data_IF_609032109587
#
_entry.id   IF_609032109587
#
_cell.length_a   1.000
_cell.length_b   1.000
_cell.length_c   1.000
_cell.angle_alpha   90.00
_cell.angle_beta   90.00
_cell.angle_gamma   90.00
#
_symmetry.space_group_name_H-M   'P 1'
#
loop_
_entity.id
_entity.type
_entity.pdbx_description
1 polymer ?
#
# COMPACT_ATOMS: atom_id res chain seq x y z
N UNK A 1 -28.15 -10.45 -8.16
CA UNK A 1 -27.08 -10.49 -9.36
C UNK A 1 -25.56 -10.96 -8.63
N UNK A 2 -25.24 -12.31 -8.45
CA UNK A 2 -23.68 -12.30 -7.59
C UNK A 2 -22.88 -12.50 -8.77
N UNK A 3 -21.84 -12.13 -8.56
CA UNK A 3 -20.51 -11.52 -9.17
C UNK A 3 -19.91 -12.72 -9.73
N UNK A 4 -19.77 -13.93 -10.83
CA UNK A 4 -19.27 -15.22 -11.02
C UNK A 4 -20.00 -16.05 -11.09
N UNK A 5 -21.12 -16.56 -11.73
CA UNK A 5 -21.66 -18.43 -11.80
C UNK A 5 -20.70 -18.37 -13.43
N UNK A 6 -19.04 -18.53 -13.51
CA UNK A 6 -18.82 -19.55 -14.14
C UNK A 6 -18.39 -20.77 -12.96
N UNK A 7 -18.75 -21.69 -13.33
CA UNK A 7 -18.23 -23.16 -12.73
C UNK A 7 -16.66 -23.20 -11.96
N UNK A 8 -16.18 -22.61 -13.35
CA UNK A 8 -14.74 -22.84 -13.09
C UNK A 8 -13.57 -21.67 -12.35
N UNK A 9 -14.25 -20.66 -12.28
CA UNK A 9 -13.89 -19.28 -11.12
C UNK A 9 -13.25 -19.81 -10.10
N UNK A 10 -14.05 -20.68 -9.18
CA UNK A 10 -13.59 -20.84 -7.46
C UNK A 10 -12.92 -21.64 -7.79
N UNK A 11 -12.80 -22.60 -8.45
CA UNK A 11 -11.73 -23.86 -8.35
C UNK A 11 -10.79 -23.36 -8.56
N UNK A 12 -9.90 -22.83 -9.80
CA UNK A 12 -8.94 -22.30 -10.00
C UNK A 12 -7.87 -21.40 -8.69
N UNK A 13 -8.86 -20.17 -8.57
CA UNK A 13 -8.31 -19.48 -7.49
C UNK A 13 -8.18 -20.12 -5.95
N UNK A 14 -9.21 -21.90 -5.83
CA UNK A 14 -8.67 -22.40 -4.39
C UNK A 14 -7.47 -23.34 -4.91
N UNK A 15 -7.51 -23.91 -6.11
CA UNK A 15 -6.36 -24.42 -6.44
C UNK A 15 -5.01 -24.02 -6.17
N UNK A 16 -5.17 -22.70 -6.47
CA UNK A 16 -3.89 -21.95 -6.47
C UNK A 16 -3.44 -21.08 -5.35
N UNK A 17 -4.34 -21.09 -4.42
CA UNK A 17 -4.27 -20.41 -3.53
C UNK A 17 -3.49 -21.79 -2.40
N UNK A 18 -4.28 -22.91 -2.86
CA UNK A 18 -3.75 -24.31 -2.21
C UNK A 18 -2.36 -24.62 -2.32
N UNK A 19 -1.97 -24.64 -3.39
CA UNK A 19 -0.50 -24.63 -3.96
C UNK A 19 0.36 -23.41 -3.37
N UNK A 20 0.02 -22.44 -3.28
CA UNK A 20 1.19 -21.64 -2.87
C UNK A 20 0.78 -21.33 -1.19
N UNK A 21 -0.13 -22.36 -0.67
CA UNK A 21 0.34 -22.55 0.72
C UNK A 21 1.04 -24.56 1.26
N UNK A 22 0.77 -25.21 0.46
CA UNK A 22 1.13 -26.55 0.62
C UNK A 22 2.39 -26.88 -0.13
N UNK A 23 2.97 -26.25 -1.69
CA UNK A 23 3.87 -26.48 -2.01
C UNK A 23 5.04 -25.31 -1.71
N UNK A 24 4.74 -25.57 -1.01
CA UNK A 24 6.56 -24.19 -0.86
C UNK A 24 7.49 -24.22 -1.70
N UNK A 25 8.02 -25.52 -1.76
CA UNK A 25 8.86 -25.93 -2.55
C UNK A 25 9.43 -25.56 -4.15
N UNK A 26 7.61 -25.82 -4.52
CA UNK A 26 7.93 -25.12 -5.77
C UNK A 26 7.90 -23.49 -6.16
N UNK A 27 7.45 -22.56 -4.97
CA UNK A 27 7.33 -21.35 -5.06
C UNK A 27 8.58 -20.83 -5.83
N UNK A 28 9.50 -20.57 -5.88
CA UNK A 28 10.64 -20.67 -6.69
C UNK A 28 10.17 -19.92 -8.11
N UNK A 29 9.75 -20.91 -8.58
CA UNK A 29 9.04 -21.37 -10.09
C UNK A 29 8.25 -21.06 -10.36
N UNK A 30 6.62 -21.21 -9.39
CA UNK A 30 5.06 -20.98 -9.65
C UNK A 30 5.55 -19.79 -9.39
N UNK A 31 5.84 -18.57 -8.40
CA UNK A 31 5.89 -17.45 -8.26
C UNK A 31 5.84 -16.42 -9.61
N UNK A 32 6.93 -16.25 -10.23
CA UNK A 32 7.25 -15.90 -11.48
C UNK A 32 6.17 -16.11 -12.46
N UNK A 33 6.26 -17.42 -12.80
CA UNK A 33 4.74 -18.16 -13.49
C UNK A 33 3.94 -17.39 -13.47
N UNK A 34 2.94 -17.45 -11.69
CA UNK A 34 1.88 -17.10 -11.89
C UNK A 34 2.19 -15.42 -12.01
N UNK A 35 2.83 -14.37 -11.36
CA UNK A 35 2.69 -12.92 -12.23
C UNK A 35 2.85 -13.05 -13.17
N UNK A 36 3.54 -13.58 -14.14
CA UNK A 36 3.36 -13.13 -15.72
C UNK A 36 2.34 -13.30 -16.10
N UNK A 37 1.71 -14.53 -15.62
CA UNK A 37 0.75 -14.96 -15.94
C UNK A 37 -1.30 -13.78 -15.53
N UNK A 38 -0.99 -13.82 -14.26
CA UNK A 38 -1.70 -12.61 -13.77
C UNK A 38 -1.32 -11.44 -14.33
N UNK A 39 -0.12 -10.90 -15.02
CA UNK A 39 -0.38 -10.02 -15.42
C UNK A 39 -1.14 -9.64 -17.18
N UNK A 40 -0.57 -10.90 -17.61
CA UNK A 40 -0.92 -11.27 -19.06
C UNK A 40 -2.54 -11.57 -19.20
N UNK A 41 -3.10 -11.97 -18.43
CA UNK A 41 -4.57 -12.23 -18.75
C UNK A 41 -5.37 -10.91 -17.83
N UNK A 42 -4.40 -9.54 -17.68
CA UNK A 42 -4.80 -8.35 -16.84
C UNK A 42 -5.83 -8.39 -15.80
N UNK A 43 -5.77 -9.54 -14.97
CA UNK A 43 -5.95 -9.35 -13.69
C UNK A 43 -5.80 -8.01 -13.32
N UNK A 44 -7.16 -7.13 -12.28
CA UNK A 44 -6.68 -6.00 -11.42
C UNK A 44 -7.11 -4.86 -12.05
N UNK A 45 -7.04 -5.11 -13.47
CA UNK A 45 -7.96 -4.12 -14.63
C UNK A 45 -9.08 -3.73 -14.06
N UNK A 46 -9.89 -2.01 -14.29
CA UNK A 46 -11.14 -1.95 -13.91
C UNK A 46 -12.13 -2.51 -14.72
N UNK A 47 -12.74 -2.63 -14.02
CA UNK A 47 -14.13 -3.67 -14.96
C UNK A 47 -15.51 -2.65 -14.23
N UNK A 48 -15.49 -1.42 -15.55
CA UNK A 48 -16.63 -0.93 -15.59
C UNK A 48 -18.15 -1.70 -15.28
N UNK A 49 -18.05 -2.88 -16.18
CA UNK A 49 -19.90 -3.30 -16.12
C UNK A 49 -19.96 -3.91 -14.27
N UNK A 50 -19.13 -3.89 -13.58
CA UNK A 50 -18.83 -3.80 -11.93
C UNK A 50 -18.96 -2.59 -11.33
N UNK A 51 -18.67 -1.43 -12.00
CA UNK A 51 -19.23 -0.15 -11.25
C UNK A 51 -20.15 0.07 -11.08
N UNK A 52 -20.96 0.09 -9.49
CA UNK A 52 -22.34 0.58 -9.32
C UNK A 52 -22.10 1.77 -8.28
N UNK A 53 -21.29 2.18 -8.49
CA UNK A 53 -21.11 3.57 -7.59
C UNK A 53 -20.78 4.78 -8.62
N UNK A 54 -21.33 6.14 -8.11
CA UNK A 54 -21.41 7.59 -8.77
C UNK A 54 -20.30 7.50 -8.61
N UNK A 55 -19.62 8.50 -9.52
CA UNK A 55 -18.24 9.48 -9.38
C UNK A 55 -19.12 11.02 -8.60
N UNK A 56 -18.92 11.20 -7.41
CA UNK A 56 -19.30 12.42 -7.14
C UNK A 56 -18.22 13.31 -6.54
N UNK A 57 -18.08 14.69 -6.86
CA UNK A 57 -17.06 15.49 -5.89
C UNK A 57 -17.95 16.39 -5.12
N UNK A 58 -18.19 16.60 -4.20
CA UNK A 58 -18.65 18.02 -3.26
C UNK A 58 -17.69 18.84 -3.17
N UNK A 59 -18.91 20.00 -3.68
CA UNK A 59 -17.65 21.19 -4.09
C UNK A 59 -18.31 22.44 -2.70
N UNK A 60 -17.92 23.55 -2.58
CA UNK A 60 -18.03 24.13 -0.98
C UNK A 60 -17.01 24.60 0.39
N UNK A 61 -17.63 24.73 1.07
CA UNK A 61 -17.24 25.21 2.29
C UNK A 61 -17.26 23.19 3.27
N UNK A 62 -15.72 23.22 3.71
CA UNK A 62 -16.30 21.79 4.68
C UNK A 62 -16.90 22.72 6.14
N UNK A 63 -18.03 21.77 6.05
CA UNK A 63 -18.40 21.94 7.25
C UNK A 63 -19.16 20.43 7.79
N UNK A 64 -19.29 20.21 9.56
CA UNK A 64 -19.87 19.45 9.66
C UNK A 64 -21.76 19.39 9.52
N UNK A 65 -22.13 20.10 9.13
CA UNK A 65 -23.57 20.60 9.22
C UNK A 65 -23.98 20.79 7.66
N UNK A 66 -25.24 20.20 7.05
CA UNK A 66 -25.42 20.65 6.10
C UNK A 66 -25.79 21.90 5.58
N UNK A 67 -24.79 22.44 4.66
CA UNK A 67 -25.01 24.04 4.07
C UNK A 67 -25.55 24.04 2.45
N UNK A 68 -26.54 24.77 2.74
CA UNK A 68 -27.61 24.74 1.16
C UNK A 68 -26.49 25.39 -0.13
N UNK A 69 -25.25 25.88 0.40
CA UNK A 69 -24.28 26.36 -0.60
C UNK A 69 -23.47 25.36 -1.19
N UNK A 70 -23.16 24.23 -0.25
CA UNK A 70 -22.58 22.65 -1.29
C UNK A 70 -23.61 22.59 -1.84
N UNK A 71 -22.88 22.15 -3.05
CA UNK A 71 -23.32 21.33 -4.42
C UNK A 71 -22.55 19.96 -4.90
N UNK A 72 -22.66 19.26 -5.32
CA UNK A 72 -22.78 17.66 -6.09
C UNK A 72 -22.24 18.16 -6.96
N UNK A 73 -20.95 17.81 -8.05
CA UNK A 73 -20.46 17.82 -8.94
C UNK A 73 -20.10 16.35 -9.71
N UNK A 74 -19.69 16.79 -10.95
CA UNK A 74 -18.85 15.50 -11.59
C UNK A 74 -17.41 15.50 -11.06
N UNK A 75 -16.70 14.56 -10.35
CA UNK A 75 -15.13 15.03 -10.34
C UNK A 75 -14.06 15.64 -11.59
N UNK A 76 -13.65 16.69 -11.25
CA UNK A 76 -12.33 16.90 -13.13
C UNK A 76 -11.78 16.06 -13.48
N UNK A 77 -11.03 14.73 -12.73
CA UNK A 77 -10.61 13.12 -12.85
C UNK A 77 -11.15 12.37 -12.30
N UNK A 78 -11.49 11.18 -12.56
CA UNK A 78 -11.68 9.78 -12.25
C UNK A 78 -10.37 9.11 -12.40
N UNK A 79 -9.69 8.67 -11.35
CA UNK A 79 -8.65 7.64 -11.41
C UNK A 79 -9.10 6.24 -12.09
N UNK A 80 -8.50 5.90 -13.35
CA UNK A 80 -8.79 4.45 -13.81
C UNK A 80 -8.20 3.82 -14.27
N UNK A 81 -6.48 3.54 -14.07
CA UNK A 81 -5.41 3.74 -13.90
C UNK A 81 -5.48 1.92 -14.35
N UNK A 82 -5.02 1.27 -15.66
CA UNK A 82 -5.13 0.11 -15.84
C UNK A 82 -3.93 -0.58 -15.13
N UNK A 83 -3.53 -1.63 -15.47
CA UNK A 83 -2.20 -2.68 -15.07
C UNK A 83 -1.36 -2.17 -15.89
N UNK A 84 0.60 -1.73 -15.66
CA UNK A 84 1.11 -1.93 -16.56
C UNK A 84 2.34 -1.96 -16.36
N UNK A 85 2.42 -3.24 -16.43
CA UNK A 85 3.13 -4.31 -16.94
C UNK A 85 5.03 -4.58 -17.15
N UNK A 86 4.33 -3.94 -18.26
CA UNK A 86 5.80 -3.04 -18.63
C UNK A 86 6.59 -2.09 -17.68
N UNK A 87 5.84 -1.30 -16.93
CA UNK A 87 7.20 -0.17 -15.46
C UNK A 87 7.57 -1.34 -15.05
N UNK A 88 9.24 -1.14 -15.50
CA UNK A 88 10.03 -1.74 -14.43
C UNK A 88 10.50 -0.80 -13.82
N UNK A 89 10.70 -0.74 -12.39
CA UNK A 89 10.59 0.30 -11.59
C UNK A 89 12.36 -0.35 -11.14
N UNK A 90 13.20 0.30 -10.50
CA UNK A 90 14.73 0.19 -10.19
C UNK A 90 14.49 0.70 -8.87
N UNK A 91 14.61 -0.72 -8.09
CA UNK A 91 14.37 -0.60 -6.75
C UNK A 91 15.68 0.61 -5.79
N UNK A 92 17.30 0.50 -6.79
CA UNK A 92 18.04 1.25 -5.97
C UNK A 92 18.05 2.71 -6.34
N UNK A 93 17.09 3.38 -7.65
CA UNK A 93 16.85 4.62 -7.47
C UNK A 93 15.80 4.75 -7.10
N UNK A 94 14.66 3.99 -6.35
CA UNK A 94 13.24 4.24 -5.50
C UNK A 94 14.24 5.12 -3.90
N UNK A 95 13.89 6.32 -3.85
CA UNK A 95 14.04 6.98 -2.74
C UNK A 95 12.71 6.96 -2.06
N UNK A 96 12.63 6.71 -1.04
CA UNK A 96 11.45 6.22 0.29
C UNK A 96 12.26 6.93 1.16
N UNK A 97 11.40 8.22 1.40
CA UNK A 97 11.82 9.13 3.07
C UNK A 97 10.92 7.79 4.17
N UNK A 98 11.88 7.64 5.14
CA UNK A 98 10.85 6.99 6.47
C UNK A 98 10.87 7.52 7.56
N UNK A 99 9.58 7.81 8.30
CA UNK A 99 9.35 8.87 9.08
C UNK A 99 9.24 7.95 10.36
N UNK A 100 10.72 7.75 11.30
CA UNK A 100 10.02 6.39 12.52
C UNK A 100 9.38 7.22 13.78
N UNK A 101 9.20 6.73 14.81
CA UNK A 101 8.89 6.84 15.89
C UNK A 101 9.02 8.30 16.41
N UNK A 102 10.33 8.66 16.23
CA UNK A 102 10.95 9.58 16.72
C UNK A 102 10.77 10.82 16.15
N UNK A 103 10.13 11.04 15.11
CA UNK A 103 10.33 12.63 14.16
C UNK A 103 8.22 12.36 13.96
N UNK A 104 7.34 11.68 15.61
CA UNK A 104 6.58 11.95 15.37
C UNK A 104 6.23 12.84 16.38
N UNK A 105 5.00 13.96 15.92
CA UNK A 105 4.92 14.38 17.01
C UNK A 105 4.63 14.24 18.71
N UNK A 106 4.56 14.87 19.86
CA UNK A 106 3.98 14.95 20.92
C UNK A 106 2.49 14.36 20.96
N UNK A 107 1.70 13.90 21.71
CA UNK A 107 0.02 13.69 22.05
C UNK A 107 -0.29 14.89 22.35
N UNK A 108 0.48 15.32 23.18
CA UNK A 108 -0.07 17.08 23.69
C UNK A 108 0.62 18.22 22.48
N UNK A 109 0.91 17.73 21.31
CA UNK A 109 1.37 18.92 20.61
C UNK A 109 0.36 19.77 19.72
N UNK A 110 0.37 20.84 20.06
CA UNK A 110 -0.82 21.98 19.15
C UNK A 110 0.14 22.18 18.02
N UNK A 111 -0.86 22.86 17.34
CA UNK A 111 -0.31 23.11 16.11
C UNK A 111 0.36 22.26 14.86
N UNK A 112 1.15 22.80 13.83
CA UNK A 112 1.13 22.43 12.59
C UNK A 112 2.84 21.62 12.68
N UNK A 113 3.15 20.46 12.71
CA UNK A 113 4.28 19.79 12.65
C UNK A 113 4.76 19.75 10.95
N UNK A 114 5.67 20.24 10.70
CA UNK A 114 5.83 19.99 9.07
C UNK A 114 6.81 18.86 8.76
N UNK A 115 7.02 17.55 8.24
CA UNK A 115 7.84 16.41 7.74
C UNK A 115 8.87 16.92 7.73
N UNK A 116 9.67 16.41 7.67
CA UNK A 116 11.48 16.40 6.78
C UNK A 116 11.88 15.39 6.58
N UNK A 117 11.20 15.79 4.82
CA UNK A 117 11.70 14.71 4.00
C UNK A 117 13.19 14.18 3.72
N UNK A 118 14.00 15.15 3.94
CA UNK A 118 15.87 15.24 4.12
C UNK A 118 15.83 14.36 4.84
N UNK A 119 15.85 14.48 5.96
CA UNK A 119 16.03 13.80 7.54
C UNK A 119 15.54 12.27 7.24
N UNK A 120 14.28 12.26 6.61
CA UNK A 120 13.37 11.06 6.21
C UNK A 120 14.19 9.65 5.14
N UNK A 121 14.86 10.80 4.38
CA UNK A 121 15.55 9.92 3.47
C UNK A 121 17.19 9.56 4.34
N UNK A 122 17.37 10.30 4.88
CA UNK A 122 18.30 9.95 5.47
C UNK A 122 18.51 8.76 6.66
N UNK A 123 17.66 8.68 7.08
CA UNK A 123 17.15 7.68 7.87
C UNK A 123 16.65 6.49 7.21
N UNK A 124 15.92 6.79 6.00
CA UNK A 124 15.86 5.38 5.21
C UNK A 124 17.86 4.42 4.79
N UNK A 125 18.10 5.10 4.42
CA UNK A 125 19.18 4.63 4.24
C UNK A 125 20.16 4.09 5.42
N UNK A 126 19.89 4.63 6.74
CA UNK A 126 20.64 4.13 7.70
C UNK A 126 19.88 3.37 8.54
N UNK A 127 18.79 2.82 8.04
CA UNK A 127 17.56 1.78 8.94
C UNK A 127 18.43 0.78 9.13
N UNK A 128 17.95 0.46 10.38
CA UNK A 128 18.76 -1.19 10.37
C UNK A 128 17.85 -2.24 9.42
N UNK A 129 18.82 -3.33 8.82
CA UNK A 129 18.39 -4.17 8.23
C UNK A 129 17.54 -5.71 9.28
N UNK A 130 16.66 -6.19 8.51
CA UNK A 130 15.71 -7.15 9.16
C UNK A 130 17.16 -8.09 9.92
N UNK A 131 18.47 -8.81 9.38
CA UNK A 131 18.85 -9.27 9.71
C UNK A 131 19.97 -9.10 10.72
N UNK A 132 20.28 -7.91 11.12
CA UNK A 132 20.96 -6.88 11.91
C UNK A 132 19.83 -6.71 13.44
N UNK A 133 18.43 -6.65 13.14
CA UNK A 133 17.57 -6.17 14.37
C UNK A 133 17.52 -7.57 14.62
N UNK A 134 17.50 -8.67 14.19
CA UNK A 134 17.44 -9.86 15.08
C UNK A 134 18.64 -10.49 15.39
N UNK A 135 19.82 -10.09 15.04
CA UNK A 135 20.76 -10.36 15.58
C UNK A 135 21.43 -9.80 16.91
N UNK A 136 20.51 -8.39 17.18
CA UNK A 136 20.92 -7.81 18.13
C UNK A 136 19.77 -7.83 19.10
N UNK A 137 18.39 -8.01 18.48
CA UNK A 137 17.44 -8.84 19.40
C UNK A 137 17.67 -10.40 20.23
N UNK A 138 18.48 -10.98 19.70
CA UNK A 138 19.26 -12.14 19.84
C UNK A 138 20.40 -12.19 20.90
N UNK A 139 20.93 -10.97 20.75
CA UNK A 139 22.33 -10.73 21.94
C UNK A 139 21.57 -9.61 22.49
N UNK A 140 20.11 -9.74 23.52
CA UNK A 140 19.66 -8.36 24.29
C UNK A 140 19.61 -6.73 24.09
N UNK A 141 19.82 -6.86 22.94
CA UNK A 141 20.32 -5.21 22.60
C UNK A 141 18.97 -4.66 22.48
N UNK A 142 19.03 -3.41 22.90
CA UNK A 142 17.87 -2.18 23.30
C UNK A 142 17.62 -1.93 21.73
N UNK A 143 16.12 -1.70 21.00
CA UNK A 143 16.44 -1.15 20.24
C UNK A 143 16.72 0.40 19.88
N UNK A 144 17.03 0.64 18.59
CA UNK A 144 17.57 1.96 18.63
C UNK A 144 16.66 3.22 19.11
N UNK A 145 17.17 4.09 19.32
CA UNK A 145 16.45 5.16 19.98
C UNK A 145 15.47 5.72 18.77
N UNK A 146 16.17 5.79 17.76
CA UNK A 146 14.90 6.63 16.59
C UNK A 146 13.33 5.71 16.49
N UNK A 147 13.23 4.17 16.73
CA UNK A 147 12.42 3.55 16.57
C UNK A 147 10.88 4.02 18.23
N UNK A 148 11.82 4.83 18.70
CA UNK A 148 11.20 5.01 20.61
C UNK A 148 10.63 6.72 19.59
N UNK A 149 9.64 6.63 20.47
CA UNK A 149 8.64 8.42 20.62
C UNK A 149 9.83 9.10 21.57
N UNK A 150 9.61 10.54 21.11
CA UNK A 150 10.74 11.30 22.05
C UNK A 150 10.09 11.45 23.54
N UNK A 151 8.86 10.91 23.80
CA UNK A 151 8.59 11.09 24.81
C UNK A 151 7.89 10.14 25.57
N UNK A 152 8.58 8.93 25.10
CA UNK A 152 7.99 7.84 26.07
C UNK A 152 10.15 6.90 26.90
#
# INVERSE_FOLDING_TARGET
MTKDITWDGPWLHRIGSWLGLNVMWLKPYLAPFTIWLDDKLGYGNPNDAKKWWLDLEVKGEYCHEVKAENYCDTPKQTNRKMIRPDRIVDPEKQKIAHYPASVIPAPDHEGPCPTDRKAGLVFAENAESVEQAVARRKAGGKPPAEYKTRWS
#
